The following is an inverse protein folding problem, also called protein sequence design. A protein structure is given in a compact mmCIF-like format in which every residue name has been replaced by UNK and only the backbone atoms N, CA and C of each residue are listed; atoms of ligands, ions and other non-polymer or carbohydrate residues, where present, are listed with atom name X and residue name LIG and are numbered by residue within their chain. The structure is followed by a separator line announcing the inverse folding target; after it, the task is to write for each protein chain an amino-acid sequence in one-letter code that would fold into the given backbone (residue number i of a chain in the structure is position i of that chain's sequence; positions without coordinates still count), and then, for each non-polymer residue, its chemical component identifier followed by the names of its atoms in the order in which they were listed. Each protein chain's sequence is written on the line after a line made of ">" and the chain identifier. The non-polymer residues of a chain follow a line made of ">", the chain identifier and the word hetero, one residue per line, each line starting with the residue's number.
data_IF_665653442421
#
_entry.id   IF_665653442421
#
_cell.length_a   1.000
_cell.length_b   1.000
_cell.length_c   1.000
_cell.angle_alpha   90.00
_cell.angle_beta   90.00
_cell.angle_gamma   90.00
#
_symmetry.space_group_name_H-M   'P 1'
#
loop_
_entity.id
_entity.type
_entity.pdbx_description
1 polymer ?
#
# COMPACT_ATOMS: atom_id res chain seq x y z
N UNK A 1 9.20 2.92 3.44
CA UNK A 1 10.21 2.20 3.73
C UNK A 1 11.93 2.79 3.33
N UNK A 2 11.82 2.96 2.04
CA UNK A 2 13.43 3.16 1.54
C UNK A 2 13.58 5.13 2.26
N UNK A 3 12.55 5.54 2.03
CA UNK A 3 12.86 7.19 2.41
C UNK A 3 13.09 7.88 4.41
N UNK A 4 11.91 6.13 4.84
CA UNK A 4 12.24 5.77 6.35
C UNK A 4 13.66 5.63 6.41
N UNK A 5 13.60 4.50 6.15
CA UNK A 5 15.09 4.01 6.37
C UNK A 5 16.35 4.76 6.01
N UNK A 6 16.61 5.61 4.77
CA UNK A 6 17.62 6.67 4.40
C UNK A 6 17.64 7.75 5.95
N UNK A 7 16.02 8.08 6.70
CA UNK A 7 15.90 8.80 8.16
C UNK A 7 16.91 8.68 9.06
N UNK A 8 16.71 7.29 9.17
CA UNK A 8 16.74 6.45 11.06
C UNK A 8 17.72 5.59 10.71
N UNK A 9 17.78 4.96 9.15
CA UNK A 9 18.90 3.72 9.67
C UNK A 9 19.52 3.94 8.03
N UNK A 10 20.39 4.14 7.70
CA UNK A 10 20.84 4.47 6.37
C UNK A 10 22.17 3.47 6.33
N UNK A 11 22.71 2.44 7.01
CA UNK A 11 22.99 1.93 7.08
C UNK A 11 22.54 0.28 6.58
N UNK A 12 21.02 0.18 6.81
CA UNK A 12 20.47 -0.68 6.83
C UNK A 12 19.81 -0.67 5.18
N UNK A 13 19.68 0.46 4.58
CA UNK A 13 18.90 0.72 3.67
C UNK A 13 18.68 -0.44 2.82
N UNK A 14 19.82 -1.38 2.17
CA UNK A 14 20.29 -1.97 1.09
C UNK A 14 19.24 -3.20 1.65
N UNK A 15 19.34 -3.87 2.92
CA UNK A 15 19.02 -5.00 3.40
C UNK A 15 17.07 -4.63 3.64
N UNK A 16 17.03 -3.75 3.96
CA UNK A 16 15.31 -3.25 4.00
C UNK A 16 14.92 -3.02 2.51
N UNK A 17 15.58 -2.36 1.45
CA UNK A 17 14.95 -2.16 0.42
C UNK A 17 14.44 -3.74 -0.26
N UNK A 18 15.45 -4.38 -0.31
CA UNK A 18 15.11 -5.76 -1.17
C UNK A 18 14.50 -6.30 -0.28
N UNK A 19 14.02 -6.74 1.01
CA UNK A 19 13.29 -7.33 1.39
C UNK A 19 11.66 -6.76 1.21
N UNK A 20 11.68 -5.69 1.28
CA UNK A 20 10.67 -4.68 0.98
C UNK A 20 9.78 -5.44 -0.21
N UNK A 21 10.55 -4.99 -1.49
CA UNK A 21 10.31 -5.65 -2.61
C UNK A 21 10.07 -7.16 -3.18
N UNK A 22 11.11 -8.18 -2.26
CA UNK A 22 10.91 -9.37 -2.02
C UNK A 22 9.54 -9.65 -1.73
N UNK A 23 9.13 -8.76 0.11
CA UNK A 23 7.95 -9.68 0.32
C UNK A 23 6.41 -8.98 -0.53
N UNK A 24 6.84 -7.85 -1.54
CA UNK A 24 5.67 -7.51 -2.27
C UNK A 24 5.50 -8.39 -3.24
N UNK A 25 6.51 -9.04 -3.84
CA UNK A 25 6.26 -10.08 -5.21
C UNK A 25 5.65 -11.21 -4.53
N UNK A 26 5.73 -11.78 -3.20
CA UNK A 26 5.37 -13.16 -2.04
C UNK A 26 3.89 -12.61 -1.69
N UNK A 27 3.22 -11.60 -2.13
CA UNK A 27 1.95 -11.25 -2.00
C UNK A 27 0.65 -12.17 -2.47
N UNK A 28 0.62 -13.21 -3.29
CA UNK A 28 0.16 -13.72 -3.92
C UNK A 28 0.40 -14.90 -3.31
N UNK A 29 1.21 -15.36 -2.61
CA UNK A 29 1.81 -16.45 -1.92
C UNK A 29 1.55 -16.41 0.04
N UNK A 30 1.51 -15.05 0.15
CA UNK A 30 1.05 -15.11 1.69
C UNK A 30 -0.65 -14.82 1.95
N UNK A 31 -1.13 -14.00 0.89
CA UNK A 31 -2.10 -13.49 1.26
C UNK A 31 -3.42 -14.11 1.09
N UNK A 32 -3.54 -15.37 0.45
CA UNK A 32 -4.31 -16.31 0.16
C UNK A 32 -5.14 -17.46 1.39
N UNK A 33 -3.59 -17.85 2.00
CA UNK A 33 -3.61 -18.86 3.01
C UNK A 33 -4.29 -18.11 4.11
N UNK A 34 -4.15 -17.28 4.34
CA UNK A 34 -4.52 -15.98 5.62
C UNK A 34 -6.01 -15.97 5.64
N UNK A 35 -6.16 -15.86 4.19
CA UNK A 35 -7.49 -15.10 4.21
C UNK A 35 -8.82 -15.99 3.87
N UNK A 36 -7.99 -17.73 3.76
CA UNK A 36 -8.69 -18.78 3.75
C UNK A 36 -9.07 -19.25 5.64
N UNK A 37 -7.83 -18.86 6.21
CA UNK A 37 -8.02 -19.37 7.40
C UNK A 37 -8.99 -18.40 8.08
N UNK A 38 -8.98 -17.26 8.10
CA UNK A 38 -9.31 -16.09 9.19
C UNK A 38 -10.96 -15.77 8.44
N UNK A 39 -11.11 -16.27 6.87
CA UNK A 39 -12.64 -16.28 6.70
C UNK A 39 -13.51 -17.18 6.25
N UNK A 40 -14.97 -17.21 6.16
CA UNK A 40 -15.44 -18.11 5.89
C UNK A 40 -16.53 -17.95 4.33
N UNK A 41 -16.51 -19.05 4.15
CA UNK A 41 -17.22 -19.30 2.59
C UNK A 41 -18.49 -18.62 2.87
N UNK A 42 -18.92 -18.37 3.65
CA UNK A 42 -19.95 -17.40 2.97
C UNK A 42 -19.38 -16.17 3.32
N UNK A 43 -18.98 -15.61 4.26
CA UNK A 43 -18.05 -14.11 3.90
C UNK A 43 -17.55 -13.57 2.81
N UNK A 44 -16.96 -14.71 1.93
CA UNK A 44 -16.36 -14.90 0.84
C UNK A 44 -17.25 -14.43 -0.23
N UNK A 45 -18.24 -15.31 -0.52
CA UNK A 45 -19.42 -15.02 -1.34
C UNK A 45 -20.01 -13.92 -1.47
N UNK A 46 -19.88 -12.95 -0.46
CA UNK A 46 -20.67 -11.73 -0.10
C UNK A 46 -20.33 -10.59 -1.60
N UNK A 47 -21.36 -10.37 -1.92
CA UNK A 47 -21.15 -9.21 -3.18
C UNK A 47 -21.41 -7.62 -2.67
N UNK A 48 -20.80 -6.92 -3.06
CA UNK A 48 -20.38 -5.49 -2.75
C UNK A 48 -21.41 -4.48 -3.96
N UNK A 49 -22.35 -3.44 -3.07
CA UNK A 49 -23.10 -2.95 -4.11
C UNK A 49 -22.42 -2.22 -4.67
N UNK A 50 -22.35 -1.84 -6.10
CA UNK A 50 -21.69 -0.60 -6.98
C UNK A 50 -21.47 0.79 -6.15
N UNK A 51 -20.31 1.22 -6.52
CA UNK A 51 -19.64 2.76 -6.17
C UNK A 51 -20.51 3.49 -6.57
N UNK A 52 -20.81 4.79 -5.72
CA UNK A 52 -21.44 5.73 -6.22
C UNK A 52 -20.52 6.19 -6.91
N UNK A 53 -21.25 7.62 -7.76
CA UNK A 53 -20.34 8.08 -8.82
C UNK A 53 -19.78 9.16 -8.18
N UNK A 54 -18.20 9.57 -8.46
CA UNK A 54 -17.63 10.64 -8.28
C UNK A 54 -17.34 11.91 -8.87
N UNK A 55 -17.78 13.26 -8.45
CA UNK A 55 -17.75 14.16 -8.94
C UNK A 55 -16.44 14.45 -9.33
N UNK A 56 -16.30 15.24 -10.62
CA UNK A 56 -14.60 15.46 -10.57
C UNK A 56 -14.63 16.80 -9.98
N UNK A 57 -15.40 17.50 -9.53
CA UNK A 57 -15.03 18.48 -8.14
C UNK A 57 -14.30 17.64 -6.70
N UNK A 58 -15.14 16.54 -6.27
CA UNK A 58 -14.40 15.77 -5.21
C UNK A 58 -13.18 15.39 -5.62
N UNK A 59 -12.76 14.79 -6.69
CA UNK A 59 -11.71 14.37 -7.08
C UNK A 59 -10.40 15.16 -7.00
N UNK A 60 -10.72 16.24 -7.81
CA UNK A 60 -10.18 17.53 -7.82
C UNK A 60 -9.46 18.54 -6.20
N UNK A 61 -10.54 18.02 -4.99
CA UNK A 61 -10.19 18.94 -3.60
C UNK A 61 -9.97 17.86 -2.79
N UNK A 62 -10.14 16.17 -3.26
CA UNK A 62 -9.69 15.14 -2.35
C UNK A 62 -8.12 15.30 -2.28
N UNK A 63 -7.26 15.61 -2.68
CA UNK A 63 -5.76 15.60 -2.75
C UNK A 63 -5.01 16.81 -1.69
N UNK A 64 -6.02 18.05 -2.08
CA UNK A 64 -6.22 19.12 -1.65
C UNK A 64 -6.03 18.99 -0.34
N UNK A 65 -7.53 18.90 0.22
CA UNK A 65 -7.81 18.86 1.73
C UNK A 65 -6.83 17.40 2.57
N UNK A 66 -6.67 16.75 1.62
CA UNK A 66 -5.95 15.72 2.61
C UNK A 66 -4.26 16.06 2.50
N UNK A 67 -4.05 16.84 1.96
CA UNK A 67 -2.46 17.17 2.13
C UNK A 67 -2.34 18.39 2.62
N UNK A 68 -3.28 19.45 3.23
CA UNK A 68 -3.66 20.43 4.26
C UNK A 68 -3.48 19.81 5.55
N UNK A 69 -4.63 18.82 5.82
CA UNK A 69 -5.14 18.33 7.23
C UNK A 69 -3.94 17.19 7.81
N UNK A 70 -3.27 16.53 6.95
CA UNK A 70 -2.18 15.52 7.08
C UNK A 70 -1.06 16.30 7.13
N UNK A 71 -1.03 17.78 6.68
CA UNK A 71 0.39 18.46 6.75
C UNK A 71 0.22 19.09 8.19
N UNK A 72 -1.22 19.72 8.69
CA UNK A 72 -1.21 20.19 10.20
C UNK A 72 -1.38 19.13 10.92
N UNK A 73 -1.43 18.07 10.92
CA UNK A 73 -1.42 17.10 11.73
C UNK A 73 -0.43 16.44 12.03
N UNK A 74 0.62 16.28 11.14
CA UNK A 74 1.83 15.47 11.15
C UNK A 74 2.79 16.33 10.03
N UNK A 75 3.40 17.06 10.31
CA UNK A 75 4.35 17.76 9.63
C UNK A 75 5.52 16.93 8.98
N UNK A 76 6.04 16.02 9.84
CA UNK A 76 7.18 15.06 9.60
C UNK A 76 6.72 14.08 7.85
N UNK A 77 5.11 13.88 7.71
CA UNK A 77 4.72 13.57 6.67
C UNK A 77 4.67 14.25 5.48
N UNK A 78 4.77 15.69 5.97
CA UNK A 78 4.23 16.18 4.49
C UNK A 78 4.97 16.26 3.13
N UNK A 79 6.07 16.06 3.10
CA UNK A 79 7.39 15.66 2.12
C UNK A 79 6.32 14.33 1.40
N UNK A 80 5.94 13.52 1.92
CA UNK A 80 5.37 11.95 1.08
C UNK A 80 4.36 12.38 1.06
N UNK A 81 3.10 12.80 2.01
CA UNK A 81 1.65 13.06 1.33
C UNK A 81 1.54 13.92 0.20
N UNK A 82 2.56 15.35 0.05
CA UNK A 82 2.68 16.65 -0.61
C UNK A 82 2.65 15.93 -2.01
N UNK A 83 3.83 14.96 -2.22
CA UNK A 83 4.78 14.78 -3.43
C UNK A 83 3.50 13.48 -4.14
N UNK A 84 2.83 12.70 -3.06
CA UNK A 84 1.87 11.68 -3.53
C UNK A 84 0.41 12.57 -3.59
N UNK A 85 0.16 13.28 -3.00
CA UNK A 85 -1.35 14.41 -3.56
C UNK A 85 -0.86 15.38 -4.95
N UNK A 86 -0.30 15.48 -4.74
CA UNK A 86 0.30 16.67 -5.84
C UNK A 86 0.18 16.16 -7.15
N UNK A 87 0.82 14.61 -7.38
CA UNK A 87 1.14 13.43 -8.41
C UNK A 87 -0.45 13.15 -9.02
N UNK A 88 -1.26 13.03 -7.70
CA UNK A 88 -2.51 12.88 -8.04
C UNK A 88 -3.18 14.02 -8.40
N UNK A 89 -3.41 15.21 -8.08
CA UNK A 89 -3.45 16.52 -9.10
C UNK A 89 -3.36 16.63 -10.16
N UNK A 90 -2.25 16.42 -10.57
CA UNK A 90 -1.62 16.27 -12.10
C UNK A 90 -2.98 15.17 -12.93
N UNK A 91 -3.01 14.27 -12.03
CA UNK A 91 -4.04 13.15 -12.62
C UNK A 91 -5.22 13.60 -13.25
N UNK A 92 -5.85 14.79 -11.61
CA UNK A 92 -7.19 15.12 -12.17
C UNK A 92 -7.78 16.43 -12.17
N UNK A 93 -6.93 17.59 -12.12
CA UNK A 93 -7.20 18.54 -12.34
C UNK A 93 -7.39 18.69 -13.90
N UNK A 94 -6.95 17.86 -15.41
CA UNK A 94 -7.43 17.90 -16.50
C UNK A 94 -6.66 19.08 -17.33
N UNK A 95 -5.91 19.51 -16.47
CA UNK A 95 -4.92 20.69 -17.52
C UNK A 95 -3.44 20.98 -17.63
N UNK A 96 -2.91 19.50 -17.21
CA UNK A 96 -1.64 18.76 -16.63
C UNK A 96 -1.39 17.70 -17.65
N UNK A 97 -2.05 17.41 -18.24
CA UNK A 97 -2.18 16.28 -19.24
C UNK A 97 -0.16 15.60 -19.41
N UNK A 98 0.21 16.59 -20.08
CA UNK A 98 1.51 16.48 -20.76
C UNK A 98 2.49 16.05 -19.53
N UNK A 99 2.21 16.83 -17.93
CA UNK A 99 2.89 16.87 -16.88
C UNK A 99 2.81 15.04 -15.99
N UNK A 100 1.13 14.83 -15.80
CA UNK A 100 0.67 13.61 -15.38
C UNK A 100 1.41 12.63 -16.74
N UNK A 101 1.56 12.29 -18.02
CA UNK A 101 2.15 11.67 -18.61
C UNK A 101 3.13 11.51 -18.47
N UNK A 102 4.13 12.91 -18.31
CA UNK A 102 5.57 12.67 -17.78
C UNK A 102 6.15 12.25 -16.71
N UNK A 103 5.29 12.56 -15.58
CA UNK A 103 5.57 11.89 -13.96
C UNK A 103 5.33 10.23 -13.85
N UNK A 104 4.10 9.97 -15.03
CA UNK A 104 3.54 8.40 -14.44
C UNK A 104 4.80 7.61 -15.01
N UNK A 105 5.35 7.76 -16.56
CA UNK A 105 6.42 7.33 -17.48
C UNK A 105 7.77 7.52 -17.67
N UNK A 106 8.22 8.59 -18.35
CA UNK A 106 9.86 9.16 -18.60
C UNK A 106 10.20 9.09 -17.19
N UNK A 107 9.57 10.28 -16.24
CA UNK A 107 10.64 10.94 -15.00
C UNK A 107 10.14 9.72 -14.13
N UNK A 108 9.57 8.65 -14.00
CA UNK A 108 9.51 7.67 -12.70
C UNK A 108 10.65 6.73 -13.26
N UNK A 109 10.56 6.29 -14.63
CA UNK A 109 11.46 5.67 -15.01
C UNK A 109 12.91 5.99 -15.08
N UNK A 110 13.36 7.26 -14.92
CA UNK A 110 14.48 7.66 -14.83
C UNK A 110 14.79 7.46 -13.48
N UNK A 111 13.54 8.11 -12.34
CA UNK A 111 14.17 8.06 -11.08
C UNK A 111 14.53 7.09 -10.44
N UNK A 112 13.63 5.14 -10.92
CA UNK A 112 13.96 4.57 -10.33
C UNK A 112 14.71 3.84 -10.73
N UNK A 113 15.34 4.34 -12.16
CA UNK A 113 16.98 3.55 -12.66
C UNK A 113 18.16 4.00 -11.51
N UNK A 114 17.99 5.68 -11.24
CA UNK A 114 18.98 6.14 -10.64
C UNK A 114 18.60 5.66 -8.99
N UNK A 115 17.50 5.18 -8.08
CA UNK A 115 16.90 4.75 -7.38
C UNK A 115 17.59 3.65 -7.07
N UNK A 116 17.17 2.38 -8.10
CA UNK A 116 17.75 0.94 -8.22
C UNK A 116 19.50 0.94 -7.77
N UNK A 117 19.87 1.39 -8.51
CA UNK A 117 21.48 1.98 -8.92
C UNK A 117 22.12 2.39 -7.55
N UNK A 118 21.11 3.73 -7.28
CA UNK A 118 22.08 3.65 -5.92
C UNK A 118 21.71 2.89 -4.43
N UNK A 119 20.68 2.49 -4.64
CA UNK A 119 20.48 1.77 -3.43
C UNK A 119 21.34 -0.10 -3.74
N UNK A 120 21.54 -0.29 -5.27
CA UNK A 120 22.45 -1.66 -5.14
C UNK A 120 23.68 -1.08 -4.69
N UNK A 121 24.37 0.11 -4.90
CA UNK A 121 25.71 0.65 -4.28
C UNK A 121 26.00 0.29 -2.62
N UNK A 122 24.64 0.49 -2.15
CA UNK A 122 24.99 0.45 -0.87
C UNK A 122 25.11 -1.34 -0.24
N UNK A 123 24.83 -1.84 -1.41
CA UNK A 123 24.62 -3.75 -0.81
C UNK A 123 25.98 -4.04 -0.91
N UNK A 124 26.94 -3.68 0.13
CA UNK A 124 28.86 -4.30 0.04
C UNK A 124 28.09 -5.45 0.95
N UNK A 125 28.85 -6.56 0.46
CA UNK A 125 28.48 -8.13 1.41
C UNK A 125 29.18 -8.14 2.59
N UNK A 126 29.40 -6.88 3.23
CA UNK A 126 29.91 -7.09 5.05
C UNK A 126 28.40 -6.52 5.30
N UNK A 127 27.94 -5.36 4.86
CA UNK A 127 26.41 -5.13 5.06
C UNK A 127 25.54 -5.91 5.31
N UNK A 128 25.38 -6.61 3.87
CA UNK A 128 24.19 -7.38 3.09
C UNK A 128 24.31 -9.11 3.77
N UNK A 129 25.64 -9.59 3.80
CA UNK A 129 25.60 -11.02 4.85
C UNK A 129 25.48 -11.23 5.96
N UNK A 130 25.22 -10.75 6.73
CA UNK A 130 24.81 -10.67 8.29
C UNK A 130 23.53 -11.50 8.47
N UNK A 131 23.89 -11.58 9.70
CA UNK A 131 22.44 -12.42 10.23
C UNK A 131 21.45 -11.30 10.86
N UNK A 132 21.85 -10.13 10.78
CA UNK A 132 20.95 -9.01 10.60
C UNK A 132 20.07 -8.97 9.56
N UNK A 133 20.40 -9.09 8.14
CA UNK A 133 19.81 -9.17 6.99
C UNK A 133 19.12 -10.30 7.37
N UNK A 134 19.29 -11.26 7.52
CA UNK A 134 18.18 -12.59 7.63
C UNK A 134 17.17 -12.24 9.01
N UNK A 135 17.01 -11.29 9.52
CA UNK A 135 16.18 -11.20 10.68
C UNK A 135 15.42 -10.20 9.88
N UNK A 136 16.16 -9.06 9.70
CA UNK A 136 14.98 -8.06 8.79
C UNK A 136 14.14 -9.16 7.59
N UNK A 137 14.66 -10.14 6.94
CA UNK A 137 13.80 -10.49 6.12
C UNK A 137 12.91 -11.21 6.98
N UNK A 138 12.79 -11.78 7.82
CA UNK A 138 11.91 -13.15 8.09
C UNK A 138 11.17 -12.00 9.25
N UNK A 139 11.31 -10.83 9.79
CA UNK A 139 10.64 -9.77 10.35
C UNK A 139 9.46 -9.12 9.44
N UNK A 140 10.08 -8.90 8.19
CA UNK A 140 8.95 -8.43 6.72
C UNK A 140 8.04 -9.19 6.39
N UNK A 141 8.45 -10.91 6.86
CA UNK A 141 7.11 -11.54 5.94
C UNK A 141 6.04 -11.92 7.06
N UNK A 142 6.60 -11.95 8.55
CA UNK A 142 5.48 -11.90 9.92
C UNK A 142 5.16 -10.36 9.59
N UNK A 143 5.48 -9.35 9.14
CA UNK A 143 5.13 -8.38 9.28
C UNK A 143 3.90 -8.08 8.50
N UNK A 144 4.05 -8.57 7.07
CA UNK A 144 3.23 -8.74 6.21
C UNK A 144 1.93 -9.79 5.92
N UNK A 145 2.38 -11.00 6.65
CA UNK A 145 1.12 -11.62 7.38
C UNK A 145 0.67 -11.01 8.49
N UNK A 146 1.06 -10.08 9.61
CA UNK A 146 0.48 -9.95 10.04
C UNK A 146 -0.46 -8.60 10.06
N UNK A 147 -0.26 -7.78 9.19
CA UNK A 147 -1.20 -6.98 8.20
C UNK A 147 -1.77 -7.15 7.77
N UNK A 148 -2.14 -8.22 6.53
CA UNK A 148 -3.14 -9.07 6.12
C UNK A 148 -3.68 -9.34 6.93
N UNK A 149 -3.71 -10.38 7.89
CA UNK A 149 -4.71 -10.94 8.80
C UNK A 149 -5.13 -9.60 10.02
N UNK A 150 -4.36 -8.41 9.92
CA UNK A 150 -5.35 -7.06 11.19
C UNK A 150 -6.21 -7.08 9.74
N UNK A 151 -5.84 -6.27 8.70
CA UNK A 151 -6.94 -6.01 7.67
C UNK A 151 -8.06 -7.02 7.29
N UNK A 152 -7.82 -8.73 7.62
CA UNK A 152 -9.25 -9.25 7.28
C UNK A 152 -9.93 -9.53 8.23
N UNK A 153 -9.58 -9.25 9.31
CA UNK A 153 -9.85 -9.08 10.51
C UNK A 153 -10.77 -7.78 11.11
N UNK A 154 -10.19 -6.63 10.60
CA UNK A 154 -11.06 -5.17 9.94
C UNK A 154 -11.96 -5.46 9.39
N UNK A 155 -11.48 -6.22 8.47
CA UNK A 155 -12.92 -6.10 7.35
C UNK A 155 -13.61 -7.31 7.42
N UNK A 156 -13.65 -8.48 8.65
CA UNK A 156 -14.63 -8.56 9.45
C UNK A 156 -15.65 -8.30 10.34
N UNK A 157 -14.79 -7.06 11.03
CA UNK A 157 -15.15 -6.33 12.25
C UNK A 157 -16.54 -5.64 10.84
N UNK A 158 -16.26 -4.70 9.95
CA UNK A 158 -17.17 -4.34 8.92
C UNK A 158 -17.98 -5.17 8.23
N UNK A 159 -17.76 -6.32 7.94
CA UNK A 159 -18.58 -7.37 7.56
C UNK A 159 -19.99 -7.20 8.65
N UNK A 160 -19.44 -7.45 9.71
CA UNK A 160 -20.63 -7.45 10.65
C UNK A 160 -21.06 -6.44 11.04
N UNK A 161 -20.55 -5.21 11.33
CA UNK A 161 -21.27 -3.62 11.47
C UNK A 161 -21.79 -3.53 10.47
N UNK A 162 -21.73 -3.75 9.39
CA UNK A 162 -22.95 -3.32 8.17
C UNK A 162 -23.91 -4.42 7.44
N UNK A 163 -24.11 -5.46 9.16
CA UNK A 163 -24.93 -6.57 8.32
C UNK A 163 -25.09 -7.66 7.37
N UNK A 164 -23.60 -7.53 7.04
CA UNK A 164 -23.08 -8.42 5.76
C UNK A 164 -23.24 -7.41 4.70
N UNK A 165 -23.06 -6.19 4.26
CA UNK A 165 -22.26 -5.71 3.25
C UNK A 165 -20.78 -5.68 2.51
N UNK A 166 -19.80 -5.86 3.41
CA UNK A 166 -18.62 -5.67 3.54
C UNK A 166 -17.96 -6.76 3.39
N UNK A 167 -17.47 -6.93 1.51
CA UNK A 167 -16.49 -8.61 1.81
C UNK A 167 -15.54 -8.41 2.85
N UNK A 168 -15.21 -8.81 3.80
CA UNK A 168 -13.72 -8.89 4.35
C UNK A 168 -12.49 -9.31 3.40
N UNK A 169 -12.61 -9.94 2.54
CA UNK A 169 -11.28 -10.21 1.40
C UNK A 169 -11.08 -8.73 1.27
N UNK A 170 -11.99 -7.64 1.07
CA UNK A 170 -11.67 -6.22 0.38
C UNK A 170 -10.27 -5.59 1.81
N UNK A 171 -10.13 -6.26 2.94
CA UNK A 171 -9.25 -6.34 4.39
C UNK A 171 -8.23 -6.46 3.88
N UNK A 172 -7.78 -7.76 3.46
CA UNK A 172 -6.37 -8.13 2.86
C UNK A 172 -5.55 -7.16 2.18
N UNK A 173 -6.59 -6.17 1.23
CA UNK A 173 -5.89 -5.86 0.14
C UNK A 173 -5.36 -4.31 0.54
N UNK A 174 -5.58 -3.54 2.31
CA UNK A 174 -5.11 -2.85 2.74
C UNK A 174 -3.85 -3.18 2.73
N UNK A 175 -3.09 -4.16 2.54
CA UNK A 175 -1.69 -3.92 2.49
C UNK A 175 -1.22 -3.39 1.20
N UNK A 176 -0.15 -2.50 1.49
CA UNK A 176 -0.05 -1.18 -0.09
C UNK A 176 0.71 -1.48 -1.24
N UNK A 177 0.22 -3.18 -1.09
CA UNK A 177 0.93 -3.44 -2.96
C UNK A 177 -0.10 -3.26 -3.80
N UNK A 178 0.32 -1.65 -4.58
CA UNK A 178 -0.72 -1.37 -5.63
C UNK A 178 -0.08 -2.10 -6.52
N UNK A 179 -0.87 -2.64 -7.83
CA UNK A 179 -2.28 -3.04 -7.39
C UNK A 179 -2.83 -4.39 -7.23
N UNK A 180 -1.40 -5.15 -6.89
CA UNK A 180 -1.37 -6.42 -6.89
C UNK A 180 -1.58 -7.15 -5.56
N UNK A 181 -2.52 -6.54 -4.76
CA UNK A 181 -3.47 -6.48 -3.04
C UNK A 181 -4.66 -7.12 -3.24
N UNK A 182 -5.08 -6.18 -4.22
CA UNK A 182 -6.30 -5.96 -4.52
C UNK A 182 -6.82 -6.66 -5.62
N UNK A 183 -5.94 -7.43 -6.38
CA UNK A 183 -5.84 -8.37 -7.41
C UNK A 183 -6.15 -9.46 -6.69
N UNK A 184 -5.01 -10.00 -6.24
CA UNK A 184 -5.12 -11.18 -5.06
C UNK A 184 -6.42 -11.57 -4.41
N UNK A 185 -7.41 -10.55 -3.77
CA UNK A 185 -8.70 -10.70 -3.22
C UNK A 185 -9.73 -10.61 -4.30
N UNK A 186 -9.29 -10.13 -5.42
CA UNK A 186 -10.00 -10.31 -6.77
C UNK A 186 -10.73 -11.86 -6.92
N UNK A 187 -9.35 -12.35 -7.44
CA UNK A 187 -8.98 -13.39 -7.34
C UNK A 187 -9.50 -14.47 -6.31
N UNK A 188 -9.24 -14.38 -5.16
CA UNK A 188 -9.43 -15.42 -4.20
C UNK A 188 -11.57 -15.40 -3.97
N UNK A 189 -11.85 -13.80 -4.23
CA UNK A 189 -13.50 -13.64 -4.29
C UNK A 189 -14.03 -14.28 -5.31
N UNK A 190 -13.54 -14.21 -6.56
CA UNK A 190 -13.83 -14.76 -7.76
C UNK A 190 -13.87 -17.08 -7.75
N UNK A 191 -12.73 -16.91 -6.87
CA UNK A 191 -12.71 -18.65 -6.93
C UNK A 191 -13.61 -18.96 -5.92
N UNK A 192 -14.31 -18.14 -5.00
CA UNK A 192 -15.59 -18.34 -4.42
C UNK A 192 -17.09 -17.95 -5.28
N UNK A 193 -16.99 -17.55 -5.66
CA UNK A 193 -18.01 -16.83 -6.29
C UNK A 193 -17.94 -16.30 -8.16
N UNK A 194 -17.60 -16.66 -9.38
CA UNK A 194 -17.31 -16.16 -10.65
C UNK A 194 -17.89 -14.82 -10.59
N UNK A 195 -19.12 -14.53 -10.53
CA UNK A 195 -19.70 -12.81 -10.17
C UNK A 195 -19.33 -12.43 -9.36
N UNK A 196 -18.52 -12.23 -8.38
CA UNK A 196 -17.90 -11.24 -7.56
C UNK A 196 -16.56 -10.31 -7.86
N UNK A 197 -17.05 -8.96 -8.52
CA UNK A 197 -16.28 -8.44 -8.75
C UNK A 197 -15.57 -7.83 -7.43
N UNK A 198 -14.12 -8.00 -6.57
CA UNK A 198 -14.24 -6.83 -5.62
C UNK A 198 -13.19 -6.19 -6.01
N UNK A 199 -12.57 -6.19 -7.62
CA UNK A 199 -11.26 -5.47 -7.28
C UNK A 199 -11.46 -3.63 -7.36
N UNK A 200 -12.54 -3.20 -8.13
CA UNK A 200 -13.04 -1.92 -7.57
C UNK A 200 -12.77 -1.46 -6.63
N UNK A 201 -13.84 -2.38 -5.66
CA UNK A 201 -14.02 -2.40 -4.02
C UNK A 201 -12.65 -2.21 -3.38
N UNK A 202 -11.47 -3.29 -3.69
CA UNK A 202 -10.49 -3.54 -2.89
C UNK A 202 -9.42 -2.93 -2.99
N UNK A 203 -9.08 -1.84 -4.40
CA UNK A 203 -8.76 -0.22 -4.36
C UNK A 203 -8.52 0.56 -3.38
N UNK A 204 -10.09 0.75 -3.11
CA UNK A 204 -10.49 1.98 -1.78
C UNK A 204 -8.89 1.58 -0.47
N UNK A 205 -9.37 0.16 0.12
CA UNK A 205 -8.37 0.37 1.35
C UNK A 205 -6.86 -0.56 0.29
N UNK A 206 -6.79 -0.47 -0.52
CA UNK A 206 -5.25 -0.36 -1.30
C UNK A 206 -4.65 1.24 -1.25
N UNK A 207 -5.09 1.88 -1.56
CA UNK A 207 -4.91 3.43 -2.13
C UNK A 207 -4.86 3.50 -0.45
N UNK A 208 -5.45 3.41 0.72
CA UNK A 208 -5.47 3.85 2.19
C UNK A 208 -4.31 3.47 2.42
N UNK A 209 -4.11 2.01 2.53
CA UNK A 209 -2.64 1.90 2.98
C UNK A 209 -1.40 2.09 2.54
N UNK A 210 -1.39 2.74 1.35
CA UNK A 210 -0.25 3.92 0.68
C UNK A 210 -0.42 4.88 1.97
N UNK A 211 -1.78 5.50 1.53
CA UNK A 211 -1.64 6.79 2.61
C UNK A 211 -0.95 6.38 3.79
N UNK A 212 -1.73 5.34 4.46
CA UNK A 212 -1.27 4.83 6.02
C UNK A 212 0.15 4.84 6.16
N UNK A 213 0.81 4.15 5.28
CA UNK A 213 2.02 3.74 5.22
C UNK A 213 2.96 5.19 5.65
N UNK A 214 2.62 5.88 4.63
CA UNK A 214 2.55 7.42 4.47
C UNK A 214 3.04 8.28 6.21
N UNK A 215 1.81 8.04 6.72
CA UNK A 215 1.51 8.80 8.22
C UNK A 215 2.33 7.79 8.91
N UNK A 216 2.13 6.56 9.15
CA UNK A 216 3.08 5.35 9.94
C UNK A 216 4.36 6.07 9.80
N UNK A 217 5.12 6.43 8.56
CA UNK A 217 6.33 6.55 8.51
C UNK A 217 7.09 8.07 8.99
N UNK A 218 5.92 9.13 8.58
CA UNK A 218 6.47 10.49 9.32
C UNK A 218 5.96 10.50 10.94
N UNK A 219 5.19 9.19 11.63
CA UNK A 219 4.91 9.17 12.71
C UNK A 219 6.30 8.83 13.01
N UNK A 220 6.66 8.02 12.99
CA UNK A 220 8.07 7.04 13.36
C UNK A 220 9.12 8.12 13.17
N UNK A 221 9.02 9.00 11.87
CA UNK A 221 10.66 9.60 11.55
C UNK A 221 10.01 11.14 12.92
N UNK A 222 8.76 11.38 13.08
CA UNK A 222 9.06 12.43 14.00
C UNK A 222 8.91 11.94 15.55
N UNK A 223 8.96 10.52 16.13
CA UNK A 223 9.52 10.09 17.29
C UNK A 223 10.78 9.87 17.59
N UNK A 224 11.63 9.37 16.83
CA UNK A 224 13.07 8.91 16.48
C UNK A 224 13.81 9.71 16.00
N UNK A 225 13.64 10.97 15.33
CA UNK A 225 14.54 12.02 14.93
C UNK A 225 14.42 13.25 15.85
#
# INVERSE_FOLDING_TARGET
>A
AIYTAMKLAPELLGPIAVAAYTYMSLVPLIQPPIMRVLTTKKERQTVMSQLREVSKTEKIIFPIVVTILVSLLLPSVAPLIGMLMLGNLFRECGVTERLSKTAQNELNNIVVILLATSVGATMSAENFLTLDTLKIIALGIVAFAGGTAGGVLLGKVMYYATGGKVNPLIGSAGVSAVPMAARVSQVVGQEENPQNFLLMHAMGPNVAGVIGTAVAAGVLIALLT
#
